data_IF_733528886874
#
_entry.id   IF_733528886874
#
_cell.length_a   1.000
_cell.length_b   1.000
_cell.length_c   1.000
_cell.angle_alpha   90.00
_cell.angle_beta   90.00
_cell.angle_gamma   90.00
#
_symmetry.space_group_name_H-M   'P 1'
#
loop_
_entity.id
_entity.type
_entity.pdbx_description
1 polymer ?
#
# COMPACT_ATOMS: atom_id res chain seq x y z
N UNK A 1 31.30 15.50 -11.93
CA UNK A 1 31.65 14.10 -12.83
C UNK A 1 30.66 13.33 -12.91
N UNK A 2 30.29 13.98 -14.47
CA UNK A 2 28.89 13.17 -14.56
C UNK A 2 29.42 11.73 -14.66
N UNK A 3 28.24 10.63 -14.19
CA UNK A 3 28.84 9.48 -14.26
C UNK A 3 27.52 9.08 -15.72
N UNK A 4 28.20 8.50 -16.72
CA UNK A 4 27.35 8.39 -17.86
C UNK A 4 26.85 7.14 -17.45
N UNK A 5 25.23 7.06 -17.69
CA UNK A 5 23.73 6.55 -17.69
C UNK A 5 24.26 6.29 -19.34
N UNK A 6 24.50 4.75 -18.99
CA UNK A 6 24.68 4.45 -20.26
C UNK A 6 22.93 3.52 -21.18
N UNK A 7 22.64 4.23 -22.04
CA UNK A 7 21.71 4.26 -22.63
C UNK A 7 21.30 2.67 -23.60
N UNK A 8 22.12 2.01 -22.78
CA UNK A 8 21.87 0.53 -23.55
C UNK A 8 20.38 -0.33 -23.38
N UNK A 9 19.16 0.23 -23.48
CA UNK A 9 18.32 -1.24 -23.67
C UNK A 9 18.51 -2.07 -24.08
N UNK A 10 18.97 -2.92 -23.04
CA UNK A 10 19.44 -4.90 -23.76
C UNK A 10 18.40 -5.11 -23.96
N UNK A 11 17.55 -5.50 -25.33
CA UNK A 11 16.44 -5.86 -25.97
C UNK A 11 16.27 -7.66 -25.43
N UNK A 12 16.09 -7.22 -24.19
CA UNK A 12 15.71 -8.96 -23.61
C UNK A 12 14.34 -8.69 -23.89
N UNK A 13 13.28 -10.46 -24.53
CA UNK A 13 12.38 -10.41 -24.83
C UNK A 13 12.45 -11.44 -23.33
N UNK A 14 11.37 -10.73 -23.11
CA UNK A 14 10.67 -11.50 -21.71
C UNK A 14 10.27 -13.12 -21.81
N UNK A 15 10.95 -14.51 -22.01
CA UNK A 15 10.32 -15.49 -21.72
C UNK A 15 9.23 -15.77 -20.99
N UNK A 16 8.24 -16.91 -21.78
CA UNK A 16 7.23 -17.06 -20.52
C UNK A 16 7.28 -17.80 -19.36
N UNK A 17 7.26 -17.77 -18.84
CA UNK A 17 7.12 -18.66 -17.34
C UNK A 17 6.58 -20.16 -17.48
N UNK A 18 7.63 -21.19 -17.83
CA UNK A 18 7.49 -22.20 -17.87
C UNK A 18 6.54 -23.19 -16.52
N UNK A 19 5.98 -24.20 -16.75
CA UNK A 19 5.50 -24.61 -15.50
C UNK A 19 6.52 -25.22 -14.39
N UNK A 20 7.97 -25.13 -14.54
CA UNK A 20 8.75 -25.82 -13.82
C UNK A 20 8.79 -23.86 -13.51
N UNK A 21 9.12 -23.14 -14.35
CA UNK A 21 9.66 -21.56 -13.51
C UNK A 21 8.75 -21.00 -12.35
N UNK A 22 7.47 -21.48 -12.84
CA UNK A 22 6.18 -20.69 -12.02
C UNK A 22 5.99 -21.82 -10.20
N UNK A 23 6.41 -23.05 -10.71
CA UNK A 23 6.95 -23.94 -9.25
C UNK A 23 7.81 -23.69 -8.68
N UNK A 24 9.18 -23.14 -9.22
CA UNK A 24 10.20 -23.13 -8.42
C UNK A 24 10.39 -21.42 -7.69
N UNK A 25 8.96 -20.50 -8.59
CA UNK A 25 8.38 -18.84 -7.76
C UNK A 25 7.24 -18.94 -6.68
N UNK A 26 6.26 -20.46 -7.19
CA UNK A 26 5.73 -20.56 -6.25
C UNK A 26 6.29 -21.37 -4.37
N UNK A 27 7.71 -22.33 -5.05
CA UNK A 27 8.42 -22.73 -3.84
C UNK A 27 9.53 -22.07 -3.41
N UNK A 28 9.70 -20.81 -3.58
CA UNK A 28 10.22 -19.70 -3.22
C UNK A 28 9.70 -18.89 -2.88
N UNK A 29 8.81 -18.46 -2.95
CA UNK A 29 7.35 -17.63 -1.90
C UNK A 29 7.47 -18.54 -1.25
N UNK A 30 7.02 -20.07 -0.84
CA UNK A 30 6.69 -20.67 0.29
C UNK A 30 7.67 -20.99 1.15
N UNK A 31 8.90 -21.02 0.73
CA UNK A 31 10.20 -20.53 1.54
C UNK A 31 10.06 -19.98 2.17
N UNK A 32 10.00 -18.80 1.77
CA UNK A 32 9.73 -16.99 2.38
C UNK A 32 9.28 -17.19 3.50
N UNK A 33 7.71 -17.39 2.99
CA UNK A 33 6.80 -17.48 4.05
C UNK A 33 7.45 -18.42 5.18
N UNK A 34 7.78 -19.60 4.61
CA UNK A 34 8.05 -20.62 5.64
C UNK A 34 9.51 -20.49 6.88
N UNK A 35 10.54 -19.58 6.11
CA UNK A 35 11.73 -19.45 7.19
C UNK A 35 11.33 -17.64 8.29
N UNK A 36 10.04 -17.52 7.57
CA UNK A 36 9.24 -16.03 8.93
C UNK A 36 8.62 -17.20 9.83
N UNK A 37 8.24 -18.70 10.06
CA UNK A 37 8.46 -19.87 11.19
C UNK A 37 9.35 -19.72 11.65
N UNK A 38 10.72 -19.49 11.45
CA UNK A 38 12.01 -20.22 11.64
C UNK A 38 12.79 -18.80 12.79
N UNK A 39 12.05 -18.44 14.01
CA UNK A 39 12.26 -17.86 15.11
C UNK A 39 13.25 -17.98 15.48
N UNK A 40 14.97 -19.35 14.98
CA UNK A 40 15.94 -18.93 15.31
C UNK A 40 17.47 -18.34 14.56
N UNK A 41 16.80 -17.94 13.67
CA UNK A 41 17.81 -17.16 12.09
C UNK A 41 17.95 -15.51 12.55
N UNK A 42 19.04 -15.00 12.45
CA UNK A 42 19.64 -13.85 12.46
C UNK A 42 18.78 -13.04 12.02
N UNK A 43 17.92 -11.71 12.61
CA UNK A 43 16.87 -11.18 12.08
C UNK A 43 16.75 -10.32 10.76
N UNK A 44 18.25 -9.57 10.33
CA UNK A 44 18.51 -8.91 9.07
C UNK A 44 18.43 -9.47 7.85
N UNK A 45 18.45 -10.98 7.71
CA UNK A 45 18.27 -11.49 6.55
C UNK A 45 17.14 -12.75 6.34
N UNK A 46 15.78 -11.06 6.39
CA UNK A 46 14.52 -12.41 6.20
C UNK A 46 13.81 -11.58 5.48
N UNK A 47 12.53 -11.52 5.42
CA UNK A 47 11.46 -11.20 4.25
C UNK A 47 11.32 -9.87 4.03
N UNK A 48 12.07 -9.36 5.02
CA UNK A 48 12.16 -7.12 5.06
C UNK A 48 13.35 -6.93 4.23
N UNK A 49 14.29 -7.98 4.28
CA UNK A 49 15.74 -7.27 3.58
C UNK A 49 15.12 -6.72 2.39
N UNK A 50 16.13 -5.73 1.80
CA UNK A 50 16.36 -4.90 0.55
C UNK A 50 16.98 -6.25 -0.25
N UNK A 51 16.36 -6.17 -1.48
CA UNK A 51 17.02 -7.47 -2.58
C UNK A 51 18.48 -6.83 -2.71
N UNK A 52 18.85 -5.86 -2.62
CA UNK A 52 20.46 -5.21 -2.58
C UNK A 52 21.30 -6.13 -1.12
N UNK A 53 20.74 -6.47 -0.21
CA UNK A 53 21.37 -7.33 0.77
C UNK A 53 22.22 -8.63 0.01
N UNK A 54 23.74 -8.68 -0.35
CA UNK A 54 23.54 -9.77 -1.19
C UNK A 54 23.46 -10.94 -0.15
N UNK A 55 24.00 -10.75 0.90
CA UNK A 55 23.91 -12.17 2.20
C UNK A 55 22.49 -12.23 2.46
N UNK A 56 21.26 -11.95 2.50
CA UNK A 56 19.80 -12.05 3.18
C UNK A 56 19.33 -13.20 2.24
N UNK A 57 19.85 -13.43 0.60
CA UNK A 57 19.03 -13.93 -0.30
C UNK A 57 19.72 -14.81 -1.37
N UNK A 58 20.92 -15.51 -0.73
CA UNK A 58 22.32 -16.14 -1.64
C UNK A 58 21.72 -17.31 -1.87
N UNK A 59 20.65 -17.86 -1.11
CA UNK A 59 19.48 -19.13 -0.96
C UNK A 59 18.83 -18.92 -2.53
N UNK A 60 18.16 -17.79 -2.39
CA UNK A 60 17.55 -17.61 -4.02
C UNK A 60 17.29 -18.27 -5.20
N UNK A 61 19.08 -17.55 -5.43
CA UNK A 61 19.65 -17.92 -6.52
C UNK A 61 19.65 -19.52 -6.92
N UNK A 62 19.54 -20.45 -5.89
CA UNK A 62 19.61 -21.71 -6.08
C UNK A 62 18.58 -22.32 -6.25
N UNK A 63 17.29 -21.84 -6.24
CA UNK A 63 15.57 -22.39 -7.18
C UNK A 63 15.80 -21.22 -7.93
N UNK A 64 15.67 -20.46 -7.84
CA UNK A 64 15.14 -19.23 -9.34
C UNK A 64 16.47 -19.41 -10.34
N UNK A 65 15.77 -19.69 -11.67
CA UNK A 65 17.04 -19.78 -12.65
C UNK A 65 18.21 -19.02 -12.80
N UNK A 66 19.49 -19.49 -12.70
CA UNK A 66 20.79 -18.47 -13.03
C UNK A 66 20.17 -17.08 -13.96
N UNK A 67 20.49 -16.08 -12.77
CA UNK A 67 20.14 -14.41 -13.44
C UNK A 67 18.36 -14.02 -14.03
N UNK A 68 17.64 -14.64 -13.47
CA UNK A 68 16.24 -14.22 -12.83
C UNK A 68 15.71 -13.22 -12.23
N UNK A 69 16.67 -13.10 -10.97
CA UNK A 69 16.60 -12.18 -10.29
C UNK A 69 16.96 -10.88 -10.90
N UNK A 70 18.29 -10.80 -10.97
CA UNK A 70 19.47 -10.19 -11.67
C UNK A 70 18.67 -9.45 -13.07
N UNK A 71 18.34 -10.16 -13.95
CA UNK A 71 17.75 -9.40 -15.33
C UNK A 71 16.55 -8.40 -14.66
N UNK A 72 15.44 -9.53 -13.75
CA UNK A 72 14.40 -8.42 -13.41
C UNK A 72 14.21 -7.46 -12.87
N UNK A 73 16.09 -7.47 -11.81
CA UNK A 73 15.81 -5.96 -11.46
C UNK A 73 17.05 -4.83 -12.23
N UNK A 74 17.61 -5.53 -13.01
CA UNK A 74 18.28 -4.40 -13.95
C UNK A 74 16.96 -3.92 -15.43
N UNK A 75 15.75 -5.11 -15.49
CA UNK A 75 14.91 -4.56 -16.54
C UNK A 75 13.86 -3.28 -15.80
N UNK A 76 13.49 -4.04 -14.63
CA UNK A 76 12.08 -3.19 -13.95
C UNK A 76 12.58 -2.18 -12.86
N UNK A 77 13.60 -1.70 -12.70
CA UNK A 77 14.38 -0.30 -11.23
C UNK A 77 13.17 -0.71 -10.41
N UNK A 78 13.31 -1.72 -9.56
CA UNK A 78 12.55 -2.48 -8.55
C UNK A 78 12.54 -1.50 -7.46
N UNK A 79 11.78 -0.33 -7.43
CA UNK A 79 11.65 0.71 -6.48
C UNK A 79 10.95 1.89 -6.98
N UNK A 80 10.47 2.58 -5.57
CA UNK A 80 9.95 4.13 -6.29
C UNK A 80 10.80 5.32 -5.83
N UNK A 81 10.31 6.44 -6.45
CA UNK A 81 11.17 7.87 -6.08
C UNK A 81 9.99 8.49 -5.50
N UNK A 82 10.49 8.85 -3.80
CA UNK A 82 9.33 9.61 -3.12
C UNK A 82 9.61 11.02 -2.86
N UNK A 83 8.59 12.16 -2.65
CA UNK A 83 9.14 12.98 -2.36
C UNK A 83 8.71 13.79 -1.56
N UNK A 84 9.78 13.94 -0.13
CA UNK A 84 9.36 14.28 1.10
C UNK A 84 9.21 15.56 0.78
N UNK A 85 7.57 15.52 1.51
CA UNK A 85 6.95 17.37 0.83
C UNK A 85 7.27 18.25 1.77
N UNK A 86 8.05 18.14 2.99
CA UNK A 86 8.21 19.04 3.52
C UNK A 86 10.17 19.83 2.99
N UNK A 87 10.90 18.81 3.16
CA UNK A 87 12.37 18.99 2.54
C UNK A 87 12.33 19.31 0.80
N UNK A 88 11.26 18.63 0.13
CA UNK A 88 11.91 18.51 -1.25
C UNK A 88 12.57 17.16 -1.61
N UNK A 89 13.52 16.65 -0.84
CA UNK A 89 14.59 15.85 -0.93
C UNK A 89 13.63 14.13 -1.90
N UNK A 90 14.12 14.12 -2.89
CA UNK A 90 14.29 13.07 -3.67
C UNK A 90 14.65 11.55 -2.63
N UNK A 91 13.85 10.45 -2.37
CA UNK A 91 14.65 9.42 -1.70
C UNK A 91 14.10 7.88 -2.88
N UNK A 92 14.95 7.40 -2.70
CA UNK A 92 14.45 6.14 -3.35
C UNK A 92 14.15 4.93 -2.73
N UNK A 93 13.29 4.35 -2.90
CA UNK A 93 12.48 3.46 -2.20
C UNK A 93 12.60 1.89 -2.29
N UNK A 94 13.19 1.13 -2.10
CA UNK A 94 13.62 -0.22 -2.68
C UNK A 94 12.51 -1.02 -2.92
N UNK A 95 11.86 -2.16 -3.26
CA UNK A 95 10.85 -3.16 -2.87
C UNK A 95 11.09 -4.53 -2.37
N UNK A 96 10.35 -5.00 -1.16
CA UNK A 96 11.40 -6.15 -0.88
C UNK A 96 11.18 -7.29 -1.73
N UNK A 97 11.88 -7.94 -1.74
CA UNK A 97 12.00 -9.60 -2.38
C UNK A 97 11.01 -10.12 -2.21
N UNK A 98 10.12 -10.06 -1.06
CA UNK A 98 8.84 -10.66 -1.58
C UNK A 98 7.81 -10.15 -2.43
N UNK A 99 7.15 -8.87 -2.53
CA UNK A 99 7.28 -8.29 -3.83
C UNK A 99 7.22 -8.85 -4.95
N UNK A 100 8.67 -8.47 -4.88
CA UNK A 100 9.27 -9.38 -5.85
C UNK A 100 8.82 -10.60 -6.68
N UNK A 101 9.04 -11.41 -5.96
CA UNK A 101 8.69 -12.79 -5.97
C UNK A 101 6.64 -13.02 -6.56
N UNK A 102 6.06 -12.13 -5.75
CA UNK A 102 4.56 -11.98 -5.58
C UNK A 102 4.23 -11.51 -7.24
N UNK A 103 5.04 -10.30 -7.62
CA UNK A 103 4.67 -9.97 -8.42
C UNK A 103 5.14 -10.45 -10.42
N UNK A 104 6.31 -11.21 -9.78
CA UNK A 104 6.55 -12.16 -10.87
C UNK A 104 6.25 -13.19 -11.19
N UNK A 105 5.11 -13.94 -10.16
CA UNK A 105 3.83 -15.10 -10.19
C UNK A 105 3.04 -14.77 -10.91
N UNK A 106 2.79 -13.27 -10.55
CA UNK A 106 1.20 -12.77 -10.90
C UNK A 106 1.00 -11.73 -12.73
N UNK A 107 2.45 -11.31 -12.71
CA UNK A 107 2.91 -10.76 -14.11
C UNK A 107 3.56 -10.68 -15.30
N UNK A 108 4.27 -12.04 -14.81
CA UNK A 108 5.31 -12.88 -16.11
C UNK A 108 4.68 -13.32 -16.52
N UNK A 109 4.74 -13.57 -17.90
CA UNK A 109 4.51 -14.88 -18.81
C UNK A 109 3.57 -14.58 -20.09
N UNK A 110 3.04 -15.06 -21.23
CA UNK A 110 2.14 -14.85 -21.88
C UNK A 110 0.47 -14.46 -21.53
N UNK A 111 -0.10 -13.81 -22.73
CA UNK A 111 -1.83 -13.49 -21.72
C UNK A 111 -2.28 -15.00 -21.59
N UNK A 112 -2.31 -15.84 -22.38
CA UNK A 112 -2.59 -16.93 -22.33
C UNK A 112 -2.29 -17.77 -20.99
N UNK A 113 -1.01 -17.49 -20.73
CA UNK A 113 -0.36 -18.28 -19.54
C UNK A 113 -0.60 -17.81 -18.11
N UNK A 114 -1.07 -16.19 -18.18
CA UNK A 114 -1.68 -15.47 -17.27
C UNK A 114 -3.18 -16.16 -16.88
N UNK A 115 -3.74 -16.33 -17.98
CA UNK A 115 -5.02 -16.52 -17.83
C UNK A 115 -4.81 -17.78 -17.05
N UNK A 116 -3.97 -19.04 -17.52
CA UNK A 116 -4.40 -20.53 -17.19
C UNK A 116 -3.66 -20.80 -15.61
N UNK A 117 -2.68 -19.91 -15.35
CA UNK A 117 -2.28 -19.90 -13.43
C UNK A 117 -2.70 -18.91 -12.74
N UNK A 118 -3.58 -18.23 -13.47
CA UNK A 118 -4.33 -16.88 -12.69
C UNK A 118 -5.10 -17.32 -11.22
N UNK A 119 -6.13 -18.49 -11.77
CA UNK A 119 -6.67 -19.13 -10.63
C UNK A 119 -5.87 -19.78 -9.27
N UNK A 120 -4.62 -20.59 -9.70
CA UNK A 120 -3.92 -21.07 -8.96
C UNK A 120 -2.68 -20.06 -8.14
N UNK A 121 -2.46 -19.02 -8.81
CA UNK A 121 -2.02 -18.08 -8.25
C UNK A 121 -2.55 -17.40 -7.24
N UNK A 122 -3.59 -17.02 -7.64
CA UNK A 122 -4.91 -15.94 -6.80
C UNK A 122 -5.07 -17.02 -5.30
N UNK A 123 -5.21 -18.12 -5.50
CA UNK A 123 -5.41 -19.28 -4.28
C UNK A 123 -4.02 -19.26 -3.44
N UNK A 124 -3.18 -19.30 -4.38
CA UNK A 124 -1.66 -19.19 -3.58
C UNK A 124 -1.58 -18.17 -2.66
N UNK A 125 -1.69 -16.56 -3.05
CA UNK A 125 -1.54 -15.60 -2.38
C UNK A 125 -2.30 -15.47 -1.69
N UNK A 126 -3.61 -15.51 -1.34
CA UNK A 126 -4.53 -15.88 -0.88
C UNK A 126 -4.45 -16.84 0.76
N UNK A 127 -3.71 -17.70 0.23
CA UNK A 127 -3.53 -18.91 1.80
C UNK A 127 -2.19 -18.13 2.10
N UNK A 128 -1.55 -17.70 1.56
CA UNK A 128 0.22 -17.08 2.27
C UNK A 128 -0.28 -15.79 2.64
N UNK A 129 -1.29 -15.14 2.37
CA UNK A 129 -1.70 -13.87 3.11
C UNK A 129 -2.48 -14.62 4.91
N UNK A 130 -3.43 -15.52 4.36
CA UNK A 130 -4.10 -15.72 5.51
C UNK A 130 -3.51 -16.68 6.72
N UNK A 131 -2.53 -17.57 6.26
CA UNK A 131 -1.32 -17.82 7.21
C UNK A 131 -0.51 -17.12 7.41
N UNK A 132 0.17 -16.41 6.55
CA UNK A 132 0.96 -15.21 7.72
C UNK A 132 0.13 -14.08 8.75
N UNK A 133 -1.03 -13.59 7.97
CA UNK A 133 -2.10 -13.25 9.09
C UNK A 133 -2.06 -14.39 10.82
N UNK A 134 -2.22 -15.52 10.53
CA UNK A 134 -2.63 -16.31 11.83
C UNK A 134 -1.16 -16.28 12.66
N UNK A 135 0.24 -16.52 11.68
CA UNK A 135 1.27 -16.31 12.37
C UNK A 135 1.68 -15.27 13.11
N UNK A 136 1.65 -14.11 12.27
CA UNK A 136 1.79 -13.05 13.01
C UNK A 136 0.80 -12.31 13.76
N UNK A 137 -0.26 -12.66 14.53
CA UNK A 137 -1.32 -13.18 15.31
C UNK A 137 -1.09 -13.90 16.33
N UNK A 138 0.54 -15.17 16.11
CA UNK A 138 0.76 -15.74 17.18
C UNK A 138 1.36 -14.98 18.48
N UNK A 139 1.77 -15.31 19.68
CA UNK A 139 2.66 -14.82 20.15
C UNK A 139 3.80 -14.76 20.07
N UNK A 140 4.24 -15.87 19.32
CA UNK A 140 5.53 -16.45 19.03
C UNK A 140 6.38 -15.47 18.17
N UNK A 141 5.03 -14.51 16.91
CA UNK A 141 5.53 -13.52 16.61
C UNK A 141 6.31 -12.20 16.57
N UNK A 142 6.21 -11.93 18.40
CA UNK A 142 6.69 -11.33 19.16
C UNK A 142 8.32 -10.78 18.94
N UNK A 143 8.94 -11.75 18.47
CA UNK A 143 10.34 -11.71 17.72
C UNK A 143 10.49 -10.93 16.73
N UNK A 144 9.82 -11.19 15.79
CA UNK A 144 9.97 -10.30 14.56
C UNK A 144 9.71 -8.45 14.75
N UNK A 145 9.56 -7.94 15.77
CA UNK A 145 9.32 -6.99 16.26
C UNK A 145 10.53 -6.13 16.00
N UNK A 146 11.80 -6.21 16.89
CA UNK A 146 12.46 -5.77 17.07
C UNK A 146 13.71 -5.74 15.64
N UNK A 147 13.38 -6.95 15.04
CA UNK A 147 13.85 -6.91 14.01
C UNK A 147 13.67 -5.94 12.51
N UNK A 148 11.91 -6.05 12.72
CA UNK A 148 11.52 -5.23 11.86
C UNK A 148 11.81 -3.61 12.40
N UNK A 149 11.79 -3.71 13.35
CA UNK A 149 12.53 -2.09 13.62
C UNK A 149 13.85 -1.69 13.16
N UNK A 150 14.97 -2.93 13.49
CA UNK A 150 16.02 -2.25 12.85
C UNK A 150 16.23 -2.38 11.47
N UNK A 151 15.48 -2.99 10.65
CA UNK A 151 15.18 -3.17 8.79
C UNK A 151 15.32 -2.04 8.25
N UNK A 152 13.97 -1.31 9.29
CA UNK A 152 13.51 0.09 8.68
C UNK A 152 13.72 1.13 9.50
N UNK A 153 14.61 1.03 10.43
CA UNK A 153 15.16 1.91 11.32
C UNK A 153 14.60 2.69 12.04
N UNK A 154 13.08 2.49 12.83
CA UNK A 154 12.20 2.96 13.49
C UNK A 154 12.66 3.25 14.87
N UNK A 155 13.88 3.13 15.35
CA UNK A 155 13.95 3.38 16.88
C UNK A 155 13.65 4.91 16.87
N UNK A 156 14.14 5.77 16.02
CA UNK A 156 13.95 7.05 16.27
C UNK A 156 12.35 7.36 16.24
N UNK A 157 11.75 6.72 16.03
CA UNK A 157 9.76 7.23 16.04
C UNK A 157 9.00 6.34 16.66
N UNK A 158 9.53 5.37 17.77
CA UNK A 158 8.63 4.87 18.85
C UNK A 158 8.37 5.79 19.83
N UNK A 159 8.75 6.87 20.15
CA UNK A 159 8.54 8.02 21.21
C UNK A 159 7.08 8.71 20.89
N UNK A 160 7.03 8.47 19.48
CA UNK A 160 5.61 8.37 19.18
C UNK A 160 4.59 7.96 19.24
N UNK A 161 4.99 6.87 19.58
CA UNK A 161 3.91 5.74 19.93
C UNK A 161 2.82 5.65 21.03
N UNK A 162 2.25 5.20 21.65
CA UNK A 162 1.20 5.18 22.66
C UNK A 162 1.96 4.66 23.63
N UNK A 163 2.56 3.00 23.19
CA UNK A 163 3.53 2.20 23.83
C UNK A 163 4.47 2.50 22.90
N UNK A 164 5.42 3.01 23.68
CA UNK A 164 6.96 2.81 23.06
C UNK A 164 8.07 1.78 23.26
N UNK A 165 7.16 1.40 24.38
CA UNK A 165 8.40 -0.17 24.37
C UNK A 165 8.10 -1.34 23.66
N UNK A 166 8.81 -2.08 22.44
CA UNK A 166 8.59 -3.00 21.45
C UNK A 166 8.57 -4.73 21.98
N UNK A 167 8.83 -4.63 23.38
CA UNK A 167 8.53 -5.63 24.56
C UNK A 167 6.99 -5.78 25.11
N UNK A 168 6.47 -4.34 24.85
CA UNK A 168 5.06 -4.31 25.55
C UNK A 168 3.76 -5.22 24.63
N UNK A 169 4.64 -5.20 23.53
CA UNK A 169 3.46 -5.75 22.47
C UNK A 169 3.53 -7.08 22.22
N UNK A 170 2.19 -8.05 22.07
CA UNK A 170 2.10 -9.17 23.00
C UNK A 170 2.35 -10.29 21.35
N UNK A 171 2.16 -9.65 20.32
CA UNK A 171 2.34 -10.06 19.06
C UNK A 171 2.68 -9.13 18.05
N UNK A 172 3.44 -9.66 16.99
CA UNK A 172 3.62 -8.75 16.07
C UNK A 172 2.68 -7.80 15.03
N UNK A 173 1.23 -8.47 14.65
CA UNK A 173 0.55 -7.76 14.54
C UNK A 173 0.32 -6.59 15.59
N UNK A 174 -0.18 -6.95 16.52
CA UNK A 174 -0.30 -5.33 18.00
C UNK A 174 0.83 -4.53 17.56
N UNK A 175 2.18 -4.89 17.47
CA UNK A 175 3.22 -3.86 17.28
C UNK A 175 2.54 -3.38 15.59
N UNK A 176 2.25 -3.86 14.49
CA UNK A 176 2.18 -3.53 13.21
C UNK A 176 1.34 -2.49 13.47
N UNK A 177 -0.04 -2.87 13.93
CA UNK A 177 -1.15 -1.86 13.82
C UNK A 177 -0.89 -0.99 15.58
N UNK A 178 -0.07 -1.01 15.85
CA UNK A 178 0.68 0.33 17.05
C UNK A 178 -0.29 1.51 17.02
N UNK A 179 -0.50 1.93 18.50
CA UNK A 179 -0.93 3.02 18.50
C UNK A 179 0.08 4.67 18.17
N UNK A 180 -0.64 5.37 17.91
CA UNK A 180 0.23 6.98 18.08
C UNK A 180 -0.74 8.02 18.49
N UNK A 181 0.43 8.35 19.55
CA UNK A 181 -0.32 10.05 20.00
C UNK A 181 -0.82 10.78 19.45
N UNK A 182 -2.25 11.13 19.81
CA UNK A 182 -2.51 12.33 19.08
C UNK A 182 -1.87 13.89 18.70
N UNK A 183 -0.90 13.85 19.69
CA UNK A 183 0.46 15.25 20.08
C UNK A 183 1.13 14.69 18.47
N UNK A 184 1.38 13.69 18.11
CA UNK A 184 2.35 13.44 17.40
C UNK A 184 2.16 13.37 15.66
N UNK A 185 0.38 13.68 15.48
CA UNK A 185 -0.09 14.16 14.51
C UNK A 185 -0.86 14.83 14.36
N UNK A 186 -0.54 16.25 14.51
CA UNK A 186 -0.99 17.46 14.54
C UNK A 186 -1.77 17.67 13.19
N UNK A 187 -3.20 17.95 13.19
CA UNK A 187 -4.16 18.32 12.58
C UNK A 187 -3.62 19.57 12.21
N UNK A 188 -3.30 19.91 10.31
CA UNK A 188 -3.07 21.37 9.90
C UNK A 188 -4.50 22.04 9.71
N UNK A 189 -4.42 23.47 9.88
CA UNK A 189 -5.21 23.98 10.02
C UNK A 189 -6.95 23.70 11.08
N UNK A 190 -6.77 23.36 12.28
CA UNK A 190 -7.70 22.62 12.88
C UNK A 190 -8.77 23.48 13.24
N UNK A 191 -8.89 24.52 13.13
CA UNK A 191 -9.89 25.20 13.38
C UNK A 191 -10.73 25.69 12.18
N UNK A 192 -10.40 25.14 10.86
CA UNK A 192 -10.99 25.41 9.49
C UNK A 192 -11.47 23.64 8.80
N UNK A 193 -12.80 23.82 9.50
CA UNK A 193 -13.48 22.24 9.05
C UNK A 193 -13.46 22.30 7.56
N UNK A 194 -12.90 23.21 6.18
CA UNK A 194 -13.90 23.38 4.60
C UNK A 194 -11.89 22.35 4.75
N UNK A 195 -10.74 22.47 5.58
CA UNK A 195 -9.47 21.81 5.18
C UNK A 195 -9.64 20.10 5.04
N UNK A 196 -9.18 19.88 4.44
CA UNK A 196 -8.91 17.67 4.39
C UNK A 196 -7.60 17.46 4.59
N UNK A 197 -7.41 16.51 5.52
CA UNK A 197 -5.73 15.93 5.66
C UNK A 197 -5.39 14.81 4.99
N UNK A 198 -4.86 14.12 4.98
CA UNK A 198 -3.92 12.63 4.68
C UNK A 198 -4.59 12.02 5.65
N UNK A 199 -5.29 10.64 4.95
CA UNK A 199 -5.72 9.63 5.74
C UNK A 199 -4.90 8.88 6.71
N UNK A 200 -3.34 8.63 5.98
CA UNK A 200 -2.41 8.01 6.83
C UNK A 200 -1.12 8.35 6.61
N UNK A 201 -0.24 8.12 7.22
CA UNK A 201 1.15 8.29 7.37
C UNK A 201 1.99 7.00 5.89
N UNK A 202 2.07 8.02 4.82
CA UNK A 202 1.87 7.17 3.55
C UNK A 202 2.85 7.81 2.32
N UNK A 203 2.66 7.06 1.22
CA UNK A 203 3.20 7.54 -0.06
C UNK A 203 1.95 7.81 -0.94
N UNK A 204 1.60 9.52 -0.95
CA UNK A 204 0.59 9.84 -1.49
C UNK A 204 0.59 10.61 -2.80
N UNK A 205 -0.41 10.05 -3.88
CA UNK A 205 -0.59 10.69 -5.03
C UNK A 205 -1.78 11.30 -5.03
N UNK A 206 -2.34 12.81 -5.63
CA UNK A 206 -3.59 13.50 -5.33
C UNK A 206 -3.77 13.75 -6.88
N UNK A 207 -5.16 13.61 -7.27
CA UNK A 207 -5.59 14.28 -8.51
C UNK A 207 -6.61 14.30 -8.93
N UNK A 208 -6.49 15.91 -9.42
CA UNK A 208 -8.07 16.80 -9.11
C UNK A 208 -9.42 16.43 -10.55
N UNK A 209 -8.80 15.08 -10.77
CA UNK A 209 -9.69 14.39 -11.63
C UNK A 209 -9.74 12.89 -11.43
N UNK A 210 -10.65 11.85 -11.43
CA UNK A 210 -10.24 10.23 -11.67
C UNK A 210 -9.41 10.12 -13.17
N UNK A 211 -10.22 11.14 -14.28
CA UNK A 211 -8.69 11.05 -15.74
C UNK A 211 -7.67 11.34 -15.55
N UNK A 212 -7.37 12.10 -14.59
CA UNK A 212 -6.35 12.75 -14.65
C UNK A 212 -5.21 11.01 -13.52
N UNK A 213 -5.78 10.37 -12.51
CA UNK A 213 -5.32 9.60 -12.11
C UNK A 213 -4.99 8.33 -13.24
N UNK A 214 -6.50 8.19 -13.85
CA UNK A 214 -5.83 6.70 -14.41
C UNK A 214 -5.23 7.17 -15.81
N UNK A 215 -5.17 8.65 -16.19
CA UNK A 215 -3.50 8.52 -17.25
C UNK A 215 -2.16 9.16 -16.50
N UNK A 216 -2.35 9.27 -15.40
CA UNK A 216 -0.80 9.51 -14.64
C UNK A 216 -0.57 8.31 -14.02
N UNK A 217 -1.35 7.85 -12.92
CA UNK A 217 -1.07 6.47 -12.16
C UNK A 217 -1.84 5.56 -12.15
N UNK A 218 -3.35 5.17 -12.51
CA UNK A 218 -3.84 3.80 -12.60
C UNK A 218 -3.80 3.48 -13.96
N UNK A 219 -2.94 2.51 -14.20
CA UNK A 219 -2.92 1.95 -15.62
C UNK A 219 -2.96 0.52 -15.41
N UNK A 220 -3.52 -0.07 -14.31
CA UNK A 220 -4.23 -1.46 -14.74
C UNK A 220 -5.46 -1.12 -15.40
N UNK A 221 -5.63 -2.52 -16.40
CA UNK A 221 -6.79 -2.68 -16.58
C UNK A 221 -8.30 -2.43 -15.99
N UNK A 222 -9.17 -1.96 -16.66
CA UNK A 222 -10.35 -2.64 -15.99
C UNK A 222 -10.88 -1.16 -14.85
N UNK A 223 -10.05 -0.50 -14.64
CA UNK A 223 -10.11 0.48 -13.42
C UNK A 223 -11.64 1.58 -13.49
N UNK A 224 -12.54 1.23 -13.12
CA UNK A 224 -14.19 2.06 -12.93
C UNK A 224 -14.29 2.48 -11.56
N UNK A 225 -14.32 4.12 -11.01
CA UNK A 225 -15.17 3.94 -9.93
C UNK A 225 -16.51 3.47 -9.23
N UNK A 226 -17.28 2.70 -10.41
CA UNK A 226 -18.03 1.93 -9.82
C UNK A 226 -17.45 0.58 -9.73
N UNK A 227 -16.47 -0.50 -10.24
CA UNK A 227 -16.18 -1.38 -9.40
C UNK A 227 -15.03 -0.88 -8.31
N UNK A 228 -14.19 -0.02 -8.37
CA UNK A 228 -13.71 0.39 -7.16
C UNK A 228 -14.51 0.86 -5.48
N UNK A 229 -16.08 0.85 -5.51
CA UNK A 229 -16.96 1.65 -4.79
C UNK A 229 -18.06 0.08 -4.95
N UNK A 230 -17.74 -0.76 -5.78
CA UNK A 230 -18.65 -1.53 -5.96
C UNK A 230 -20.34 -1.30 -5.84
N UNK A 231 -20.48 0.18 -6.45
CA UNK A 231 -21.74 0.25 -6.45
C UNK A 231 -22.07 1.70 -7.90
N UNK A 232 -22.81 1.58 -9.07
CA UNK A 232 -23.03 2.32 -10.17
C UNK A 232 -23.80 4.16 -9.27
N UNK A 233 -24.68 3.90 -8.48
CA UNK A 233 -25.39 4.77 -7.94
C UNK A 233 -24.61 5.89 -6.98
N UNK A 234 -23.34 4.84 -6.10
CA UNK A 234 -22.59 5.87 -5.44
C UNK A 234 -21.66 6.17 -6.47
N UNK A 235 -21.17 5.72 -7.37
CA UNK A 235 -19.92 6.41 -8.44
C UNK A 235 -19.98 7.60 -9.23
N UNK A 236 -21.76 7.34 -9.35
CA UNK A 236 -22.09 8.72 -10.34
C UNK A 236 -22.27 10.25 -9.37
N UNK A 237 -22.13 9.90 -7.88
CA UNK A 237 -22.44 10.75 -7.34
C UNK A 237 -20.36 11.61 -6.89
N UNK A 238 -19.36 11.03 -7.59
CA UNK A 238 -18.27 11.16 -7.25
C UNK A 238 -17.71 11.51 -9.02
N UNK A 239 -18.82 11.33 -10.01
CA UNK A 239 -18.28 11.53 -11.33
C UNK A 239 -17.53 12.90 -11.69
N UNK A 240 -16.44 13.27 -12.53
CA UNK A 240 -15.76 14.00 -12.55
C UNK A 240 -14.76 14.45 -11.42
N UNK A 241 -15.09 14.03 -10.24
CA UNK A 241 -14.13 13.85 -8.69
C UNK A 241 -13.25 13.73 -8.71
N UNK A 242 -12.47 14.46 -7.60
CA UNK A 242 -11.28 14.34 -7.24
C UNK A 242 -10.64 13.05 -6.22
N UNK A 243 -9.49 12.46 -6.62
CA UNK A 243 -8.90 11.41 -5.88
C UNK A 243 -7.79 11.54 -5.25
N UNK A 244 -7.45 10.91 -3.64
CA UNK A 244 -6.10 11.00 -3.06
C UNK A 244 -5.92 9.57 -2.76
N UNK A 245 -4.49 9.21 -3.29
CA UNK A 245 -4.38 7.64 -2.82
C UNK A 245 -3.00 7.37 -2.00
N UNK A 246 -3.52 7.15 -0.77
CA UNK A 246 -2.31 6.76 0.45
C UNK A 246 -1.78 5.57 0.13
N UNK A 247 -0.10 5.39 -0.43
CA UNK A 247 0.02 3.85 -0.09
C UNK A 247 1.39 3.60 1.17
N UNK A 248 0.39 2.88 2.19
CA UNK A 248 1.27 2.71 3.54
C UNK A 248 2.21 1.52 2.88
N UNK A 249 3.42 2.34 2.70
CA UNK A 249 5.17 1.46 3.06
C UNK A 249 4.96 0.20 4.30
N UNK A 250 5.53 -0.60 4.10
CA UNK A 250 5.60 -1.16 5.50
C UNK A 250 6.28 -0.75 6.73
N UNK A 251 7.18 0.28 6.57
CA UNK A 251 7.86 1.01 7.31
C UNK A 251 6.62 2.01 8.39
N UNK A 252 5.10 2.47 8.08
CA UNK A 252 4.82 3.20 7.80
C UNK A 252 4.25 2.80 9.27
N UNK A 253 2.98 3.81 9.66
CA UNK A 253 1.85 3.53 10.78
C UNK A 253 0.79 3.15 10.46
N UNK A 254 0.30 1.76 10.41
CA UNK A 254 -0.39 1.23 9.85
C UNK A 254 -1.72 1.73 9.74
N UNK A 255 -2.13 2.35 10.53
CA UNK A 255 -3.36 2.67 11.04
C UNK A 255 -4.14 4.07 9.89
N UNK A 256 -5.38 3.95 9.94
CA UNK A 256 -5.65 5.04 8.76
C UNK A 256 -6.95 6.28 9.69
N UNK A 257 -6.93 7.05 9.43
CA UNK A 257 -7.72 8.19 9.90
C UNK A 257 -8.72 9.18 8.80
N UNK A 258 -9.76 9.92 9.37
CA UNK A 258 -10.72 10.53 9.02
C UNK A 258 -9.89 11.27 8.48
N UNK A 259 -10.76 12.10 6.59
CA UNK A 259 -10.06 12.98 5.92
C UNK A 259 -10.33 14.36 6.54
N UNK A 260 -11.67 13.89 6.68
CA UNK A 260 -12.45 15.35 7.03
C UNK A 260 -13.38 14.68 8.17
N UNK A 261 -14.15 15.81 9.25
CA UNK A 261 -15.26 15.50 9.95
C UNK A 261 -16.39 15.36 9.05
N UNK A 262 -17.29 14.35 9.54
CA UNK A 262 -18.21 13.81 8.84
C UNK A 262 -19.21 12.85 9.83
N UNK A 263 -20.32 12.42 9.24
CA UNK A 263 -20.85 11.37 9.86
C UNK A 263 -21.25 10.08 8.77
N UNK A 264 -20.94 8.87 9.10
CA UNK A 264 -20.88 7.71 8.37
C UNK A 264 -22.30 7.19 7.59
N UNK A 265 -22.58 7.41 6.71
CA UNK A 265 -23.48 6.94 5.81
C UNK A 265 -23.82 5.56 5.32
N UNK A 266 -22.72 4.85 5.17
CA UNK A 266 -22.39 3.33 4.85
C UNK A 266 -21.29 2.76 4.70
N UNK A 267 -21.31 1.68 4.77
CA UNK A 267 -19.87 0.70 4.95
C UNK A 267 -20.30 -0.11 4.06
N UNK A 268 -19.59 -0.97 3.06
CA UNK A 268 -19.60 -1.79 2.47
C UNK A 268 -18.06 -2.80 1.97
N UNK A 269 -18.03 -3.98 2.46
CA UNK A 269 -17.12 -4.83 2.40
C UNK A 269 -17.24 -5.59 1.22
N UNK A 270 -15.72 -5.04 -0.26
CA UNK A 270 -15.92 -6.25 -1.24
C UNK A 270 -15.00 -6.99 -0.77
N UNK A 271 -15.20 -8.20 -1.17
CA UNK A 271 -13.93 -9.49 -1.18
C UNK A 271 -13.47 -9.27 -2.42
N UNK A 272 -12.28 -9.51 -2.59
CA UNK A 272 -11.38 -9.60 -3.49
C UNK A 272 -9.90 -10.49 -3.21
N UNK A 273 -8.81 -9.97 -4.14
CA UNK A 273 -7.71 -10.87 -3.89
C UNK A 273 -6.84 -10.09 -2.98
N UNK A 274 -5.58 -10.29 -2.72
CA UNK A 274 -4.79 -9.57 -2.27
C UNK A 274 -3.63 -9.42 -2.92
N UNK A 275 -3.46 -8.72 -4.55
CA UNK A 275 -2.27 -8.57 -5.66
C UNK A 275 -1.49 -7.16 -4.33
N UNK A 276 0.19 -7.10 -4.95
CA UNK A 276 0.51 -5.97 -4.25
C UNK A 276 0.13 -4.79 -4.82
N UNK A 277 0.17 -3.76 -3.64
CA UNK A 277 -0.20 -1.69 -3.94
C UNK A 277 1.30 -1.43 -4.49
N UNK A 278 2.18 -1.67 -4.97
CA UNK A 278 3.48 -1.76 -5.37
C UNK A 278 3.22 -0.35 -6.83
N UNK A 279 3.79 0.87 -6.20
CA UNK A 279 3.86 1.46 -7.88
C UNK A 279 3.70 1.02 -8.83
N UNK A 280 4.91 -0.16 -9.24
CA UNK A 280 4.80 -1.20 -10.39
C UNK A 280 3.66 -1.59 -10.62
N UNK A 281 3.08 -2.09 -9.94
CA UNK A 281 1.73 -2.91 -10.38
C UNK A 281 0.67 -2.02 -10.38
N UNK A 282 0.64 -0.74 -9.98
CA UNK A 282 -0.69 0.45 -10.18
C UNK A 282 -0.25 0.56 -11.84
N UNK A 283 0.71 1.00 -11.77
CA UNK A 283 1.44 2.61 -12.95
C UNK A 283 1.44 1.92 -14.53
N UNK A 284 2.14 -0.09 -14.27
CA UNK A 284 2.33 -0.37 -15.59
C UNK A 284 1.34 -0.82 -16.69
N UNK A 285 1.56 -0.21 -17.85
CA UNK A 285 0.35 -0.72 -18.78
C UNK A 285 -0.23 -2.29 -19.33
N UNK A 286 -0.85 -2.58 -19.10
CA UNK A 286 -0.85 -4.00 -19.49
C UNK A 286 -1.06 -5.38 -17.93
N UNK A 287 -1.01 -4.34 -16.65
CA UNK A 287 -1.33 -5.18 -15.74
C UNK A 287 -2.34 -4.84 -15.29
N UNK A 288 -2.87 -5.67 -14.36
CA UNK A 288 -4.42 -5.85 -13.59
C UNK A 288 -5.13 -4.46 -12.93
N UNK A 289 -6.02 -3.75 -12.72
CA UNK A 289 -6.10 -3.56 -11.76
C UNK A 289 -6.47 -3.33 -10.46
N UNK A 290 -5.38 -3.26 -9.90
CA UNK A 290 -5.03 -3.89 -8.16
C UNK A 290 -5.95 -3.45 -7.16
N UNK A 291 -6.58 -2.15 -7.37
CA UNK A 291 -7.90 -1.23 -6.62
C UNK A 291 -9.19 -1.89 -6.36
N UNK A 292 -9.36 -2.25 -7.58
CA UNK A 292 -10.59 -3.20 -7.85
C UNK A 292 -10.79 -4.88 -7.82
N UNK A 293 -9.61 -5.32 -7.79
CA UNK A 293 -9.77 -7.27 -7.34
C UNK A 293 -9.18 -6.94 -5.90
N UNK A 294 -8.67 -6.00 -5.72
CA UNK A 294 -8.27 -6.42 -4.27
C UNK A 294 -9.10 -6.57 -3.00
N UNK A 295 -9.13 -7.04 -1.59
CA UNK A 295 -10.29 -6.88 -0.78
C UNK A 295 -10.34 -5.62 -0.52
N UNK A 296 -11.50 -4.89 0.08
CA UNK A 296 -11.35 -3.54 0.26
C UNK A 296 -12.47 -3.55 1.29
N UNK A 297 -12.60 -2.07 1.84
CA UNK A 297 -13.88 -1.72 2.37
C UNK A 297 -13.89 -0.44 2.13
N UNK A 298 -15.41 -0.09 1.48
CA UNK A 298 -15.45 1.57 1.41
C UNK A 298 -16.40 2.26 2.36
N UNK A 299 -16.10 2.89 2.91
CA UNK A 299 -17.00 3.68 3.75
C UNK A 299 -16.92 5.23 3.04
N UNK A 300 -18.74 5.52 2.98
CA UNK A 300 -19.36 6.41 2.78
C UNK A 300 -19.59 7.61 3.73
N UNK A 301 -18.90 8.88 4.26
CA UNK A 301 -18.85 9.98 5.02
C UNK A 301 -19.49 11.28 4.35
N UNK A 302 -21.11 11.79 4.96
CA UNK A 302 -21.21 12.88 4.72
C UNK A 302 -20.75 13.75 5.45
N UNK A 303 -20.06 14.29 4.51
CA UNK A 303 -18.97 16.00 5.24
C UNK A 303 -20.19 16.72 6.28
N UNK A 304 -19.52 17.05 7.51
CA UNK A 304 -20.14 18.10 8.40
C UNK A 304 -20.16 19.71 7.92
N UNK A 305 -18.92 19.96 6.90
CA UNK A 305 -18.95 21.20 6.49
C UNK A 305 -19.76 21.34 5.07
N UNK A 306 -20.35 20.73 4.44
CA UNK A 306 -20.13 21.02 3.13
C UNK A 306 -22.06 20.12 2.83
N UNK A 307 -22.05 18.85 3.58
CA UNK A 307 -23.26 18.39 3.43
C UNK A 307 -22.62 16.82 2.10
N UNK A 308 -21.61 17.11 1.25
CA UNK A 308 -21.11 16.31 0.44
C UNK A 308 -20.84 15.19 1.06
N UNK A 309 -21.11 14.19 0.13
CA UNK A 309 -20.10 12.73 0.10
C UNK A 309 -19.05 12.82 -0.27
N UNK A 310 -18.23 11.23 0.97
CA UNK A 310 -16.96 11.35 0.50
C UNK A 310 -17.08 9.85 0.92
N UNK A 311 -16.12 9.61 -0.16
CA UNK A 311 -15.78 7.87 0.14
C UNK A 311 -14.50 7.75 0.55
N UNK A 312 -13.57 6.53 1.28
CA UNK A 312 -13.29 6.30 1.88
C UNK A 312 -12.99 4.69 1.45
N UNK A 313 -11.56 4.18 1.01
CA UNK A 313 -12.00 3.03 0.60
C UNK A 313 -10.13 2.64 0.81
N UNK A 314 -10.52 1.39 2.25
CA UNK A 314 -9.36 0.73 2.63
C UNK A 314 -9.08 -0.31 1.86
N UNK A 315 -7.90 -0.34 1.19
CA UNK A 315 -7.67 -2.19 0.27
C UNK A 315 -6.47 -2.58 1.07
N UNK A 316 -6.72 -3.68 1.15
CA UNK A 316 -6.00 -4.40 1.67
C UNK A 316 -4.98 -5.00 0.60
N UNK A 317 -4.09 -5.17 0.39
CA UNK A 317 -2.68 -5.67 -0.10
C UNK A 317 -2.39 -6.92 -0.12
N UNK A 318 -0.71 -7.31 -0.84
CA UNK A 318 -0.49 -8.78 -0.23
C UNK A 318 0.17 -8.39 0.90
N UNK A 319 -0.12 -9.49 1.88
CA UNK A 319 0.01 -9.86 3.21
C UNK A 319 -0.96 -9.59 3.75
N UNK A 320 -1.37 -8.45 3.76
CA UNK A 320 -2.96 -7.48 4.60
C UNK A 320 -3.64 -9.34 5.54
N UNK A 321 -3.57 -8.95 6.68
CA UNK A 321 -4.59 -10.16 7.32
C UNK A 321 -5.95 -9.71 7.70
N UNK A 322 -5.53 -8.23 7.55
CA UNK A 322 -6.86 -7.76 8.17
C UNK A 322 -6.78 -6.56 8.06
N UNK A 323 -8.13 -5.55 7.42
CA UNK A 323 -8.55 -4.83 7.39
C UNK A 323 -9.72 -4.32 8.48
N UNK A 324 -9.37 -3.33 10.10
CA UNK A 324 -9.99 -3.66 10.69
C UNK A 324 -10.20 -2.08 11.09
N UNK A 325 -11.90 -1.82 11.34
CA UNK A 325 -11.85 -0.44 11.90
C UNK A 325 -12.42 -0.67 13.43
N UNK A 326 -12.12 0.80 14.38
CA UNK A 326 -11.79 0.88 15.77
C UNK A 326 -13.00 1.69 16.38
N UNK A 327 -12.89 1.03 17.55
CA UNK A 327 -13.85 2.18 18.27
C UNK A 327 -15.59 2.03 18.00
N UNK A 328 -16.09 1.30 17.04
CA UNK A 328 -17.13 1.31 16.74
C UNK A 328 -17.49 2.09 15.40
N UNK A 329 -16.59 2.92 14.69
CA UNK A 329 -16.54 3.59 14.18
C UNK A 329 -17.26 3.51 12.84
N UNK A 330 -17.24 2.56 12.80
CA UNK A 330 -18.05 1.29 11.87
C UNK A 330 -19.80 1.41 11.25
N UNK A 331 -20.27 2.32 12.54
CA UNK A 331 -21.99 2.23 12.53
C UNK A 331 -22.47 3.46 11.83
N UNK A 332 -23.78 3.36 11.41
CA UNK A 332 -23.74 3.86 10.21
C UNK A 332 -24.78 4.90 11.10
N UNK A 333 -24.97 6.25 11.08
CA UNK A 333 -25.01 7.22 11.98
C UNK A 333 -23.70 7.60 12.75
N UNK A 334 -22.72 7.02 13.42
CA UNK A 334 -21.61 7.51 13.45
C UNK A 334 -21.02 8.47 13.57
N UNK A 335 -20.75 9.79 14.13
CA UNK A 335 -20.01 10.90 13.54
C UNK A 335 -18.57 10.83 14.37
N UNK A 336 -17.86 11.26 13.15
CA UNK A 336 -16.08 11.33 13.25
C UNK A 336 -15.96 12.76 12.67
N UNK A 337 -14.58 12.66 13.79
CA UNK A 337 -13.98 13.87 13.75
C UNK A 337 -12.97 13.62 12.38
N UNK A 338 -12.32 15.18 11.71
CA UNK A 338 -11.10 15.24 10.96
C UNK A 338 -9.45 14.72 11.82
N UNK A 339 -9.00 13.38 11.07
CA UNK A 339 -7.74 12.96 12.01
C UNK A 339 -8.08 12.24 13.07
N UNK A 340 -9.16 11.54 13.28
CA UNK A 340 -9.87 10.50 14.16
C UNK A 340 -9.32 9.12 13.24
N UNK A 341 -8.58 8.24 14.47
CA UNK A 341 -8.48 7.00 13.39
C UNK A 341 -9.70 6.33 13.72
N UNK A 342 -9.82 5.95 12.41
CA UNK A 342 -10.84 5.02 11.72
C UNK A 342 -10.49 3.48 11.78
N UNK A 343 -9.66 2.73 11.64
CA UNK A 343 -8.93 1.57 11.75
C UNK A 343 -7.33 1.48 11.53
N UNK A 344 -7.37 -0.08 11.31
CA UNK A 344 -6.04 -0.38 11.13
C UNK A 344 -5.98 -1.69 10.15
N UNK A 345 -4.63 -2.14 9.30
CA UNK A 345 -4.39 -2.84 8.66
C UNK A 345 -3.55 -3.43 9.18
N UNK A 346 -3.84 -5.08 9.65
CA UNK A 346 -2.83 -5.67 10.14
C UNK A 346 -1.41 -6.47 9.01
N UNK A 347 -0.50 -6.61 9.52
CA UNK A 347 0.47 -7.06 8.52
C UNK A 347 0.83 -7.27 7.40
N UNK A 348 1.47 -6.53 6.35
CA UNK A 348 0.93 -6.44 4.63
C UNK A 348 1.09 -5.02 4.02
N UNK A 349 0.97 -4.90 2.71
CA UNK A 349 1.17 -3.76 2.02
C UNK A 349 -0.48 -3.30 1.80
N UNK A 350 -0.61 -1.83 2.71
CA UNK A 350 -1.95 -1.33 2.13
C UNK A 350 -2.48 -0.10 1.75
N UNK A 351 -3.72 0.67 1.08
CA UNK A 351 -3.78 1.61 0.78
C UNK A 351 -4.96 2.18 1.48
N UNK A 352 -5.51 3.45 1.25
CA UNK A 352 -5.90 4.36 1.57
C UNK A 352 -6.65 5.24 0.63
N UNK A 353 -7.86 4.42 -0.43
CA UNK A 353 -8.29 5.83 -1.09
C UNK A 353 -9.41 6.81 -0.68
N UNK A 354 -8.95 8.26 -1.06
CA UNK A 354 -10.21 8.93 -0.98
C UNK A 354 -10.66 9.83 -2.15
N UNK A 355 -12.32 9.83 -2.30
CA UNK A 355 -12.66 10.16 -3.30
C UNK A 355 -13.83 11.29 -3.01
N UNK A 356 -13.80 12.92 -3.28
CA UNK A 356 -14.24 13.49 -3.08
C UNK A 356 -15.56 13.99 -4.59
N UNK A 357 -16.57 14.24 -4.31
CA UNK A 357 -16.99 14.73 -5.42
C UNK A 357 -16.88 15.83 -6.14
N UNK A 358 -17.12 16.49 -7.25
CA UNK A 358 -16.49 17.46 -8.23
C UNK A 358 -16.88 18.94 -7.53
N UNK A 359 -15.91 19.44 -7.73
CA UNK A 359 -15.53 20.84 -6.89
C UNK A 359 -15.52 20.71 -5.26
N UNK A 360 -15.48 19.32 -4.70
CA UNK A 360 -15.54 19.41 -3.10
C UNK A 360 -14.58 19.66 -2.79
N UNK A 361 -13.05 19.75 -3.39
CA UNK A 361 -11.99 19.73 -2.83
C UNK A 361 -10.78 20.94 -3.78
N UNK A 362 -10.03 21.71 -3.73
CA UNK A 362 -9.41 22.43 -4.20
C UNK A 362 -7.67 21.41 -3.64
N UNK A 363 -7.62 20.54 -3.90
CA UNK A 363 -6.46 19.65 -3.71
C UNK A 363 -5.07 20.63 -4.03
N UNK A 364 -4.11 20.90 -2.97
CA UNK A 364 -2.76 21.67 -2.97
C UNK A 364 -2.34 21.66 -4.04
N UNK A 365 -1.66 22.43 -4.75
CA UNK A 365 -0.88 22.44 -6.14
C UNK A 365 0.25 21.52 -6.22
N UNK A 366 0.79 21.53 -5.06
CA UNK A 366 2.42 20.65 -4.99
C UNK A 366 2.26 19.20 -4.97
N UNK A 367 0.95 18.55 -3.87
CA UNK A 367 0.67 17.66 -4.42
C UNK A 367 0.16 16.87 -6.18
N UNK A 368 -0.85 17.84 -6.66
CA UNK A 368 -1.41 17.58 -7.64
C UNK A 368 0.22 17.70 -8.95
N UNK A 369 0.90 18.39 -9.09
CA UNK A 369 2.44 18.45 -9.80
C UNK A 369 3.13 17.73 -9.54
N UNK A 370 3.46 17.00 -8.38
CA UNK A 370 4.28 15.84 -8.19
C UNK A 370 3.73 14.71 -8.64
N UNK A 371 2.22 14.63 -8.40
CA UNK A 371 1.56 13.45 -8.83
C UNK A 371 1.43 13.26 -10.68
N UNK A 372 1.27 14.02 -11.08
CA UNK A 372 1.19 14.79 -12.57
C UNK A 372 2.25 14.86 -13.29
N UNK A 373 2.94 15.69 -12.58
CA UNK A 373 3.95 16.43 -13.50
C UNK A 373 5.46 15.30 -13.18
N UNK A 374 5.60 15.31 -12.12
CA UNK A 374 6.77 14.00 -11.68
C UNK A 374 6.64 12.83 -11.89
N UNK A 375 5.28 12.70 -11.63
CA UNK A 375 4.41 10.75 -11.56
C UNK A 375 5.45 10.39 -10.37
N UNK A 376 5.81 10.93 -9.34
CA UNK A 376 6.12 10.21 -8.06
C UNK A 376 5.04 10.53 -7.04
N UNK A 377 5.40 9.70 -5.87
CA UNK A 377 4.69 9.45 -4.70
C UNK A 377 5.23 11.00 -3.48
N UNK A 378 4.23 11.31 -2.59
CA UNK A 378 4.85 12.52 -1.84
C UNK A 378 4.58 11.88 -0.45
N UNK A 379 5.52 11.92 0.39
CA UNK A 379 5.35 11.06 1.97
C UNK A 379 4.52 12.59 2.45
N UNK A 380 3.49 11.76 3.04
CA UNK A 380 2.83 12.45 3.61
C UNK A 380 2.72 11.86 4.91
N UNK A 381 2.15 12.49 6.03
CA UNK A 381 1.51 11.82 7.55
C UNK A 381 -0.09 12.08 8.29
N UNK A 382 -0.40 11.80 8.52
CA UNK A 382 -1.99 12.02 9.16
C UNK A 382 -1.72 13.48 9.58
N UNK A 383 -3.21 13.97 8.90
CA UNK A 383 -3.69 15.32 9.60
C UNK A 383 -3.01 15.91 8.62
N UNK A 384 -1.80 16.59 7.76
CA UNK A 384 -0.93 17.32 7.10
C UNK A 384 -1.90 17.14 5.77
N UNK A 385 -2.31 19.15 5.69
CA UNK A 385 -3.73 18.92 4.44
C UNK A 385 -3.23 18.40 3.14
N UNK A 386 -4.29 18.23 2.40
CA UNK A 386 -3.90 17.82 1.24
C UNK A 386 -4.97 18.28 0.20
N UNK A 387 -5.82 19.18 0.87
CA UNK A 387 -6.82 20.44 0.29
C UNK A 387 -7.44 20.79 0.63
N UNK A 388 -8.51 21.67 0.35
CA UNK A 388 -9.41 22.78 0.99
C UNK A 388 -10.58 22.89 -0.08
N UNK A 389 -11.81 22.86 0.57
CA UNK A 389 -13.02 23.54 -0.26
C UNK A 389 -12.56 24.88 -0.27
N UNK A 390 -12.87 25.51 -1.71
CA UNK A 390 -12.32 26.67 -1.85
C UNK A 390 -14.02 27.64 -2.19
#
# INVERSE_FOLDING_TARGET
MDVPVDDKVLDYEPHPLTEEGYSASAGALEELTRRAENHNQPPTSHIHGSSTSTESHKWLSKILPHGTIQSVENKFHLGNYVLDRQTGEKTWEAMSIYVRVGMHLLYYGSEQEKALHWKKTLQLLQNQSEKMGKEYDAPESKQHIVPFIQSFQLESTLYEMVEPDPNAYPTFNAFFAREIKESARPIADPENDLVTSSPADCRLTAFPTIDLATKYWIKGFGFTLERLLGSAELAAQFDGGSIVIARLAPQDYHRWHAPVSGTVRGIKDIPGAYYTVNPQAINEPGTLDVFCENKRSVMTLERSATGSPIAIVAVGAMLVGSIKYVGGVDTIGATVRRGQCLGAFYYGGSTVIVVYPPGEVALDEDLVRNSTGHKMETLMRVGWRTGVKA
#
